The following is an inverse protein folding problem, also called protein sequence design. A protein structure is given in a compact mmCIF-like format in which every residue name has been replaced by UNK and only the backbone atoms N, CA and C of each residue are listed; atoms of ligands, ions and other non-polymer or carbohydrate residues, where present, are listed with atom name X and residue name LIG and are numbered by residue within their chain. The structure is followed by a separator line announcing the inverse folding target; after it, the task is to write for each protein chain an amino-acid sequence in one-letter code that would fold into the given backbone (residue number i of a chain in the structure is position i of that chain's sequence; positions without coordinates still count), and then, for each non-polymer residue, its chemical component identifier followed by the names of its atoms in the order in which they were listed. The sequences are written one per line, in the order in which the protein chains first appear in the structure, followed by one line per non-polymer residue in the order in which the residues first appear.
data_IF_256443041520
#
_entry.id   IF_256443041520
#
_cell.length_a   1.000
_cell.length_b   1.000
_cell.length_c   1.000
_cell.angle_alpha   90.00
_cell.angle_beta   90.00
_cell.angle_gamma   90.00
#
_symmetry.space_group_name_H-M   'P 1'
#
loop_
_entity.id
_entity.type
_entity.pdbx_description
1 polymer ?
#
# COMPACT_ATOMS: atom_id res chain seq x y z
N UNK A 1 10.18 4.32 19.19
CA UNK A 1 9.31 6.24 18.89
C UNK A 1 8.01 5.66 19.69
N UNK A 2 7.65 6.83 19.95
CA UNK A 2 6.28 6.67 19.68
C UNK A 2 5.69 7.87 19.24
N UNK A 3 4.60 7.54 18.28
CA UNK A 3 3.66 8.51 17.58
C UNK A 3 2.43 8.65 18.00
N UNK A 4 1.36 9.65 17.94
CA UNK A 4 0.36 10.22 18.02
C UNK A 4 -0.83 8.70 18.33
N UNK A 5 -0.90 7.56 18.23
CA UNK A 5 -1.56 6.50 18.10
C UNK A 5 -1.18 6.01 19.23
N UNK A 6 0.19 6.20 19.55
CA UNK A 6 0.45 5.40 20.51
C UNK A 6 -0.29 6.13 22.69
N UNK A 7 -1.03 6.90 22.15
CA UNK A 7 -1.89 8.01 23.20
C UNK A 7 -3.47 7.62 23.09
N UNK A 8 -3.88 6.68 21.74
CA UNK A 8 -4.96 6.10 22.01
C UNK A 8 -5.22 4.64 23.02
N UNK A 9 -6.12 4.10 23.53
CA UNK A 9 -6.21 2.43 23.65
C UNK A 9 -6.41 1.80 22.60
N UNK A 10 -5.89 1.89 21.40
CA UNK A 10 -6.37 0.72 20.38
C UNK A 10 -4.87 0.03 19.84
N UNK A 11 -4.25 -0.13 20.85
CA UNK A 11 -3.04 -1.27 20.37
C UNK A 11 -3.26 -2.13 20.01
N UNK A 12 -3.20 -2.71 19.10
CA UNK A 12 -3.04 -4.38 18.57
C UNK A 12 -1.92 -5.55 19.31
N UNK A 13 -1.09 -4.81 20.54
CA UNK A 13 -0.15 -6.06 20.61
C UNK A 13 0.49 -5.00 21.78
N UNK A 14 1.41 -5.58 23.42
CA UNK A 14 1.70 -4.79 24.06
C UNK A 14 2.70 -4.09 23.76
N UNK A 15 2.95 -3.55 22.27
CA UNK A 15 4.08 -2.85 21.59
C UNK A 15 3.42 -1.70 21.50
N UNK A 16 4.03 -0.41 21.35
CA UNK A 16 4.30 0.77 20.30
C UNK A 16 4.16 0.84 18.51
N UNK A 17 2.68 1.60 18.10
CA UNK A 17 2.37 1.41 16.75
C UNK A 17 3.77 1.31 15.69
N UNK A 18 4.74 1.93 16.58
CA UNK A 18 5.64 1.76 15.30
C UNK A 18 6.37 0.76 15.25
N UNK A 19 5.95 -0.42 16.13
CA UNK A 19 7.12 -1.64 16.12
C UNK A 19 5.42 -2.68 15.31
N UNK A 20 6.43 -3.85 15.30
CA UNK A 20 5.19 -5.07 14.76
C UNK A 20 5.66 -6.57 15.47
N UNK A 21 4.72 -7.13 15.74
CA UNK A 21 5.11 -8.37 16.73
C UNK A 21 6.15 -9.19 15.97
N UNK A 22 6.69 -9.24 15.29
CA UNK A 22 7.55 -10.21 14.75
C UNK A 22 9.03 -9.64 14.25
N UNK A 23 10.25 -10.20 14.53
CA UNK A 23 11.49 -9.32 13.97
C UNK A 23 11.65 -9.65 12.57
N UNK A 24 10.87 -10.60 11.86
CA UNK A 24 11.09 -10.54 10.42
C UNK A 24 11.58 -9.56 9.83
N UNK A 25 12.62 -9.43 9.02
CA UNK A 25 12.50 -8.30 8.28
C UNK A 25 11.68 -7.94 6.92
N UNK A 26 10.91 -9.17 6.62
CA UNK A 26 10.16 -9.80 5.25
C UNK A 26 8.94 -8.73 5.78
N UNK A 27 8.30 -8.60 7.26
CA UNK A 27 7.06 -8.16 7.52
C UNK A 27 6.94 -6.85 6.93
N UNK A 28 5.59 -6.72 6.05
CA UNK A 28 5.26 -5.35 5.31
C UNK A 28 3.28 -5.54 5.31
N UNK A 29 2.98 -4.60 5.32
CA UNK A 29 1.67 -3.98 5.14
C UNK A 29 1.86 -3.33 3.75
N UNK A 30 0.84 -3.12 3.01
CA UNK A 30 0.74 -2.76 1.18
C UNK A 30 -0.65 -2.09 1.32
N UNK A 31 -0.52 -1.91 0.04
CA UNK A 31 -1.82 -0.97 -0.69
C UNK A 31 -1.23 -1.35 -2.15
N UNK A 32 -2.47 -2.01 -2.90
CA UNK A 32 -2.09 -2.14 -4.08
C UNK A 32 -3.94 -2.00 -4.57
N UNK A 33 -3.91 -1.37 -6.15
CA UNK A 33 -4.57 -0.65 -6.82
C UNK A 33 -4.77 -1.26 -7.66
N UNK A 34 -5.69 -1.60 -9.02
CA UNK A 34 -5.44 -2.23 -10.18
C UNK A 34 -6.95 -1.85 -11.01
N UNK A 35 -6.32 -1.09 -12.10
CA UNK A 35 -7.53 -0.45 -12.90
C UNK A 35 -7.87 -0.48 -14.14
N UNK A 36 -8.77 -0.18 -14.56
CA UNK A 36 -7.98 -0.15 -16.32
C UNK A 36 -9.41 0.45 -16.75
N UNK A 37 -8.82 1.37 -17.90
CA UNK A 37 -9.49 2.34 -18.63
C UNK A 37 -11.05 1.06 -19.18
N UNK A 38 -12.37 2.15 -19.27
CA UNK A 38 -13.40 1.52 -19.22
C UNK A 38 -13.88 0.52 -21.18
N UNK A 39 -12.69 1.03 -21.89
CA UNK A 39 -12.34 0.68 -22.83
C UNK A 39 -11.36 -0.61 -22.93
N UNK A 40 -10.66 -0.57 -22.26
CA UNK A 40 -9.28 -1.10 -22.16
C UNK A 40 -8.65 -0.92 -22.86
N UNK A 41 -8.56 0.64 -22.70
CA UNK A 41 -7.15 1.02 -23.91
C UNK A 41 -6.22 1.43 -23.09
N UNK A 42 -6.07 1.31 -21.72
CA UNK A 42 -5.23 1.19 -20.57
C UNK A 42 -5.02 0.76 -19.39
N UNK A 43 -4.37 0.12 -19.00
CA UNK A 43 -4.09 -0.32 -17.31
C UNK A 43 -3.15 0.00 -15.85
N UNK A 44 -3.62 0.05 -15.26
CA UNK A 44 -2.70 0.67 -14.55
C UNK A 44 -2.61 -0.51 -13.24
N UNK A 45 -1.49 -0.07 -12.08
CA UNK A 45 -1.56 -0.31 -10.69
C UNK A 45 -0.76 0.69 -10.35
N UNK A 46 -0.98 0.84 -9.04
CA UNK A 46 -0.67 1.39 -7.90
C UNK A 46 -0.24 0.35 -6.77
N UNK A 47 1.13 0.54 -6.26
CA UNK A 47 0.92 0.24 -5.14
C UNK A 47 2.16 1.16 -3.92
N UNK A 48 2.02 0.79 -2.86
CA UNK A 48 3.21 1.45 -1.74
C UNK A 48 3.16 0.30 -0.26
N UNK A 49 4.21 -0.05 -0.26
CA UNK A 49 4.58 -1.21 0.61
C UNK A 49 5.50 -0.27 1.55
N UNK A 50 5.11 -0.82 2.82
CA UNK A 50 5.64 -0.19 4.77
C UNK A 50 6.18 -1.40 5.13
N UNK A 51 7.53 -1.45 5.35
CA UNK A 51 7.87 -2.58 5.77
C UNK A 51 9.00 -2.09 7.04
N UNK A 52 8.26 -2.18 8.28
CA UNK A 52 8.73 -1.07 9.42
C UNK A 52 9.60 -2.05 9.93
N UNK A 53 10.30 -2.95 10.02
CA UNK A 53 11.73 -4.06 10.12
C UNK A 53 12.73 -3.57 9.69
N UNK A 54 12.62 -3.27 7.84
CA UNK A 54 13.85 -2.28 7.46
C UNK A 54 13.88 -1.23 7.26
N UNK A 55 13.06 -0.14 7.94
CA UNK A 55 12.72 1.15 7.73
C UNK A 55 12.48 1.79 6.42
N UNK A 56 11.77 1.29 5.46
CA UNK A 56 11.56 1.60 4.44
C UNK A 56 10.17 1.86 4.24
N UNK A 57 9.74 2.67 3.01
CA UNK A 57 8.51 2.82 2.55
C UNK A 57 8.47 3.15 0.91
N UNK A 58 8.12 2.09 0.09
CA UNK A 58 8.23 2.06 -1.04
C UNK A 58 7.18 2.49 -2.19
N UNK A 59 7.25 2.77 -2.72
CA UNK A 59 5.80 2.77 -4.09
C UNK A 59 5.99 2.65 -5.30
N UNK A 60 5.36 2.30 -6.07
CA UNK A 60 5.27 1.97 -8.10
C UNK A 60 3.83 2.75 -8.41
N UNK A 61 4.21 3.37 -9.71
CA UNK A 61 2.72 3.26 -10.31
C UNK A 61 3.45 2.76 -12.16
N UNK A 62 2.43 1.46 -12.29
CA UNK A 62 2.76 1.09 -13.76
C UNK A 62 1.55 1.39 -14.34
N UNK A 63 1.83 2.05 -15.57
CA UNK A 63 0.40 1.58 -16.40
C UNK A 63 1.12 1.48 -17.96
N UNK A 64 0.46 0.90 -18.48
CA UNK A 64 0.30 -0.26 -19.75
C UNK A 64 -0.88 0.32 -21.09
N UNK A 65 -0.42 1.08 -22.27
CA UNK A 65 -1.44 1.92 -22.93
C UNK A 65 -0.23 1.56 -24.33
N UNK A 66 -1.18 1.07 -25.58
CA UNK A 66 -1.19 0.92 -26.86
C UNK A 66 0.68 -0.55 -26.66
N UNK A 67 0.45 -0.96 -26.00
CA UNK A 67 1.24 -2.25 -25.97
C UNK A 67 2.79 -2.11 -25.17
N UNK A 68 2.53 -1.02 -24.63
CA UNK A 68 3.81 -0.12 -24.05
C UNK A 68 3.98 -0.24 -22.47
N UNK A 69 4.80 -0.71 -21.63
CA UNK A 69 4.38 -0.08 -20.25
C UNK A 69 5.43 0.86 -19.72
N UNK A 70 5.04 1.18 -18.76
CA UNK A 70 5.67 2.67 -18.18
C UNK A 70 5.66 2.49 -16.65
N UNK A 71 6.54 2.85 -15.79
CA UNK A 71 7.12 2.48 -14.75
C UNK A 71 7.38 3.65 -13.75
N UNK A 72 7.20 4.12 -12.92
CA UNK A 72 8.10 4.96 -11.72
C UNK A 72 7.98 4.25 -10.35
N UNK A 73 8.83 4.45 -9.75
CA UNK A 73 9.63 3.61 -8.63
C UNK A 73 9.73 4.54 -7.95
N UNK A 74 9.14 4.99 -6.22
CA UNK A 74 10.02 5.38 -5.56
C UNK A 74 10.63 4.41 -3.86
N UNK A 75 11.07 5.56 -3.48
CA UNK A 75 11.81 4.71 -1.63
C UNK A 75 12.21 5.48 -0.80
N UNK A 76 11.92 5.52 0.54
CA UNK A 76 12.26 6.83 1.05
C UNK A 76 12.61 5.86 2.41
N UNK A 77 13.27 6.07 3.41
CA UNK A 77 13.48 5.96 4.61
C UNK A 77 12.11 6.46 5.39
N UNK A 78 11.61 5.37 6.03
CA UNK A 78 9.62 5.12 6.43
C UNK A 78 9.93 6.20 8.06
N UNK A 79 10.93 6.72 9.00
CA UNK A 79 11.31 7.49 10.13
C UNK A 79 11.67 8.23 9.69
N UNK A 80 11.14 9.74 9.81
CA UNK A 80 10.50 9.80 11.16
C UNK A 80 9.11 9.52 10.51
N UNK A 81 8.62 9.81 9.36
CA UNK A 81 7.34 10.10 8.94
C UNK A 81 6.36 8.66 8.84
N UNK A 82 6.56 8.04 10.01
CA UNK A 82 5.79 6.62 10.12
C UNK A 82 4.86 6.29 9.62
N UNK A 83 3.51 7.14 10.21
CA UNK A 83 2.44 7.43 9.68
C UNK A 83 1.88 8.39 7.91
N UNK A 84 2.78 8.60 7.17
CA UNK A 84 2.78 8.98 6.22
C UNK A 84 2.91 8.26 4.98
N UNK A 85 1.72 8.47 4.51
CA UNK A 85 1.77 7.09 2.67
C UNK A 85 2.06 8.26 1.83
N UNK A 86 2.74 8.65 1.65
CA UNK A 86 3.45 9.09 0.23
C UNK A 86 5.01 9.05 0.46
N UNK A 87 5.53 8.93 -0.49
CA UNK A 87 7.01 8.63 -1.23
C UNK A 87 7.47 9.16 -2.53
N UNK A 88 8.46 10.16 -2.32
CA UNK A 88 8.34 10.85 -3.47
C UNK A 88 7.13 11.69 -4.20
N UNK A 89 6.84 11.50 -5.27
CA UNK A 89 5.70 12.17 -5.64
C UNK A 89 4.89 10.93 -6.08
N UNK A 90 4.42 10.05 -5.26
CA UNK A 90 3.74 9.15 -4.90
C UNK A 90 3.14 9.55 -3.85
N UNK A 91 1.36 9.29 -3.30
CA UNK A 91 1.01 9.23 -2.34
C UNK A 91 -0.91 8.83 -2.32
N UNK A 92 -1.01 8.28 -1.48
CA UNK A 92 -2.20 6.82 -1.01
C UNK A 92 -3.23 8.34 -0.29
N UNK A 93 -3.97 8.90 0.28
CA UNK A 93 -4.97 9.41 1.15
C UNK A 93 -6.32 8.47 1.05
N UNK A 94 -6.63 8.78 2.59
CA UNK A 94 -7.81 7.65 3.37
C UNK A 94 -9.02 9.45 3.44
N UNK A 95 -9.56 9.46 2.64
CA UNK A 95 -10.73 10.50 2.11
C UNK A 95 -11.48 10.00 3.42
N UNK A 96 -12.08 8.34 3.10
CA UNK A 96 -13.15 8.24 3.83
C UNK A 96 -12.60 6.90 4.05
N UNK A 97 -12.41 5.91 5.16
CA UNK A 97 -11.58 4.45 5.55
C UNK A 97 -12.35 3.77 4.58
N UNK A 98 -11.91 2.64 4.11
CA UNK A 98 -12.57 1.73 3.43
C UNK A 98 -13.59 2.29 2.75
N UNK A 99 -13.96 3.02 1.99
CA UNK A 99 -14.69 3.80 1.16
C UNK A 99 -14.58 4.74 -0.37
N UNK A 100 -13.47 5.75 -0.10
CA UNK A 100 -13.03 6.38 -0.61
C UNK A 100 -11.36 7.17 -0.35
N UNK A 101 -10.59 6.33 -0.95
CA UNK A 101 -9.17 6.93 -1.19
C UNK A 101 -8.95 7.50 -2.43
N UNK A 102 -8.20 8.42 -2.19
CA UNK A 102 -7.01 9.07 -3.54
C UNK A 102 -5.55 8.36 -3.17
N UNK A 103 -5.71 8.46 -4.66
CA UNK A 103 -4.52 8.32 -5.58
C UNK A 103 -3.82 8.98 -5.92
N UNK A 104 -2.16 9.72 -5.98
CA UNK A 104 -1.73 10.73 -6.43
C UNK A 104 -0.42 10.24 -7.31
N UNK A 105 0.20 10.39 -8.08
CA UNK A 105 1.74 11.04 -8.97
C UNK A 105 1.27 12.42 -9.56
N UNK A 106 2.03 13.44 -8.77
CA UNK A 106 2.73 13.92 -8.96
C UNK A 106 3.28 14.37 -10.44
N UNK A 107 3.64 15.08 -11.20
CA UNK A 107 4.28 15.35 -12.32
C UNK A 107 6.09 15.80 -11.57
N UNK A 108 6.51 15.00 -12.57
CA UNK A 108 8.33 15.03 -12.03
C UNK A 108 9.03 14.67 -13.65
N UNK A 109 9.96 14.16 -13.29
CA UNK A 109 11.01 13.47 -14.18
C UNK A 109 10.81 11.89 -14.41
N UNK A 110 9.70 11.57 -15.06
CA UNK A 110 9.18 9.98 -15.06
C UNK A 110 7.95 10.13 -16.24
N UNK A 111 7.44 9.44 -16.86
CA UNK A 111 7.01 9.39 -17.53
C UNK A 111 4.96 9.40 -17.67
N UNK A 112 4.81 9.30 -16.06
CA UNK A 112 3.86 9.07 -15.60
C UNK A 112 2.95 11.00 -14.65
N UNK A 113 1.96 10.95 -14.57
CA UNK A 113 1.18 11.70 -13.31
C UNK A 113 -0.29 11.05 -13.33
N UNK A 114 -1.05 10.81 -11.98
CA UNK A 114 -2.22 10.52 -12.31
C UNK A 114 -2.74 11.65 -10.89
N UNK A 115 -4.32 11.19 -10.56
CA UNK A 115 -4.80 12.03 -9.68
C UNK A 115 -6.28 11.37 -9.79
N UNK A 116 -6.05 9.82 -8.89
CA UNK A 116 -7.07 9.30 -9.06
C UNK A 116 -8.06 9.39 -7.63
N UNK A 117 -9.14 8.97 -8.22
CA UNK A 117 -10.30 8.65 -6.68
C UNK A 117 -10.65 7.40 -6.75
N UNK A 118 -10.45 6.23 -5.76
CA UNK A 118 -11.03 5.04 -5.52
C UNK A 118 -12.55 5.49 -4.70
N UNK A 119 -13.42 4.57 -5.93
CA UNK A 119 -14.68 4.85 -4.45
C UNK A 119 -15.73 3.10 -4.63
N UNK A 120 -15.33 2.42 -3.42
CA UNK A 120 -15.55 1.04 -3.47
C UNK A 120 -17.13 0.93 -3.32
N UNK A 121 -17.36 -0.13 -4.85
CA UNK A 121 -18.79 -0.19 -5.09
C UNK A 121 -19.16 -1.15 -4.42
N UNK A 122 -18.88 -2.42 -3.60
CA UNK A 122 -18.72 -3.22 -2.99
C UNK A 122 -18.31 -2.81 -0.73
N UNK A 123 -18.70 -3.21 0.02
CA UNK A 123 -17.79 -3.72 1.01
C UNK A 123 -16.49 -3.80 0.93
N UNK A 124 -15.66 -3.99 1.92
CA UNK A 124 -14.23 -4.52 1.76
C UNK A 124 -14.85 -5.89 2.29
N UNK A 125 -14.11 -7.03 2.28
CA UNK A 125 -14.15 -8.29 1.64
C UNK A 125 -12.41 -8.73 2.30
N UNK A 126 -12.62 -9.08 3.89
CA UNK A 126 -11.68 -10.06 4.26
C UNK A 126 -11.18 -11.35 4.24
N UNK A 127 -9.91 -11.51 3.51
CA UNK A 127 -10.36 -12.76 2.94
C UNK A 127 -9.81 -13.82 4.09
N UNK A 128 -9.83 -14.79 3.94
CA UNK A 128 -9.17 -16.03 5.04
C UNK A 128 -7.78 -16.08 5.15
N UNK A 129 -7.44 -16.12 6.14
CA UNK A 129 -6.04 -16.28 6.63
C UNK A 129 -5.50 -17.25 5.74
N UNK A 130 -4.30 -16.69 5.23
CA UNK A 130 -3.53 -17.57 4.41
C UNK A 130 -1.85 -17.82 4.97
N UNK A 131 -1.38 -18.82 5.29
CA UNK A 131 -0.91 -19.41 6.50
C UNK A 131 -0.48 -20.55 5.35
N UNK A 132 0.91 -20.64 5.41
CA UNK A 132 1.43 -22.25 4.37
C UNK A 132 2.92 -22.00 5.01
N UNK A 133 3.30 -23.47 5.44
CA UNK A 133 4.86 -24.00 5.55
C UNK A 133 5.50 -24.67 4.37
N UNK A 134 6.89 -24.63 4.01
CA UNK A 134 7.45 -25.86 3.68
C UNK A 134 8.52 -26.15 4.06
N UNK A 135 8.80 -26.90 4.15
CA UNK A 135 9.97 -28.03 5.16
C UNK A 135 10.05 -27.22 6.42
N UNK A 136 8.64 -26.84 7.05
CA UNK A 136 9.07 -26.57 8.37
C UNK A 136 9.05 -25.34 8.88
N UNK A 137 9.43 -24.29 7.54
CA UNK A 137 9.58 -22.92 7.44
C UNK A 137 7.73 -22.24 6.98
N UNK A 138 7.73 -21.33 7.87
CA UNK A 138 6.70 -20.21 7.49
C UNK A 138 7.11 -19.77 6.10
N UNK A 139 6.30 -19.74 4.97
CA UNK A 139 6.58 -18.94 3.78
C UNK A 139 5.46 -17.96 3.80
N UNK A 140 4.59 -18.04 3.93
CA UNK A 140 3.08 -16.91 4.25
C UNK A 140 2.69 -17.01 4.84
N UNK A 141 2.51 -15.88 5.69
CA UNK A 141 1.68 -15.67 6.88
C UNK A 141 0.92 -14.49 6.84
N UNK A 142 -0.71 -13.94 6.49
CA UNK A 142 -1.06 -13.46 5.23
C UNK A 142 -2.47 -12.96 5.56
N UNK A 143 -2.87 -11.68 5.79
CA UNK A 143 -4.19 -11.43 5.35
C UNK A 143 -4.43 -10.56 4.67
N UNK A 144 -5.17 -10.36 3.86
CA UNK A 144 -5.73 -9.37 2.85
C UNK A 144 -7.05 -8.95 2.42
N UNK A 145 -7.49 -7.82 2.27
CA UNK A 145 -9.08 -7.50 2.25
C UNK A 145 -8.94 -7.49 0.26
N UNK A 146 -10.05 -7.49 -0.19
CA UNK A 146 -9.96 -6.88 -1.15
C UNK A 146 -11.24 -6.40 -1.48
N UNK A 147 -11.48 -5.46 -2.43
CA UNK A 147 -12.27 -4.33 -2.80
C UNK A 147 -12.67 -3.74 -3.84
N UNK A 148 -13.94 -3.88 -4.81
CA UNK A 148 -14.13 -4.05 -5.96
C UNK A 148 -14.73 -2.03 -5.64
N UNK A 149 -14.28 -1.43 -7.06
CA UNK A 149 -14.13 -0.24 -7.12
C UNK A 149 -14.25 0.62 -8.39
N UNK A 150 -14.25 1.92 -8.27
CA UNK A 150 -14.43 2.94 -9.66
C UNK A 150 -13.62 3.74 -9.22
#
# INVERSE_FOLDING_TARGET
MLTELDDTLLHQAPLPFASVSTSDHRFYDRYWFEGFAPDGSAGLIVSMGRYANMNVLDGFVTAQQDGRQYNVRFSRALRPAVAETRVGGLSVSLEEPLRVLRLRLEEGDHPLSCDLTWTGSLPARLEDHSFSRVQGRAVSDMYRFAQVGT
#
